data_IF_511180106656
#
_entry.id   IF_511180106656
#
_cell.length_a   1.000
_cell.length_b   1.000
_cell.length_c   1.000
_cell.angle_alpha   90.00
_cell.angle_beta   90.00
_cell.angle_gamma   90.00
#
_symmetry.space_group_name_H-M   'P 1'
#
loop_
_entity.id
_entity.type
_entity.pdbx_description
1 polymer ?
#
# COMPACT_ATOMS: atom_id res chain seq x y z
N UNK A 1 5.96 -32.77 -29.38
CA UNK A 1 6.81 -32.60 -30.39
C UNK A 1 8.45 -31.78 -28.86
N UNK A 2 9.16 -33.26 -29.01
CA UNK A 2 10.70 -32.12 -28.16
C UNK A 2 11.47 -31.35 -28.91
N UNK A 3 12.29 -30.71 -27.78
CA UNK A 3 13.56 -30.03 -28.66
C UNK A 3 14.56 -30.51 -29.61
N UNK A 4 14.73 -31.76 -29.06
CA UNK A 4 16.00 -32.77 -29.53
C UNK A 4 15.37 -33.42 -31.17
N UNK A 5 13.99 -33.25 -31.13
CA UNK A 5 13.43 -33.77 -32.27
C UNK A 5 13.38 -32.84 -33.70
N UNK A 6 13.58 -31.61 -33.18
CA UNK A 6 13.34 -30.38 -34.32
C UNK A 6 14.90 -29.84 -34.49
N UNK A 7 15.87 -29.91 -33.12
CA UNK A 7 16.67 -29.05 -33.53
C UNK A 7 17.70 -30.11 -32.86
N UNK A 8 19.03 -29.30 -33.13
CA UNK A 8 20.67 -29.87 -32.80
C UNK A 8 21.17 -29.11 -31.54
N UNK A 9 21.05 -29.14 -30.04
CA UNK A 9 22.30 -28.68 -29.68
C UNK A 9 23.09 -28.51 -29.55
N UNK A 10 24.22 -27.38 -29.47
CA UNK A 10 26.03 -27.48 -29.39
C UNK A 10 25.63 -26.35 -27.80
N UNK A 11 26.64 -27.07 -27.01
CA UNK A 11 27.24 -26.58 -25.99
C UNK A 11 28.56 -25.95 -26.01
N UNK A 12 29.02 -24.63 -25.29
CA UNK A 12 29.92 -24.43 -25.44
C UNK A 12 30.50 -23.60 -23.98
N UNK A 13 31.26 -24.02 -23.53
CA UNK A 13 31.65 -23.54 -22.06
C UNK A 13 33.23 -22.18 -22.48
N UNK A 14 33.04 -21.29 -22.34
CA UNK A 14 34.28 -20.64 -22.15
C UNK A 14 34.24 -19.62 -20.63
N UNK A 15 35.13 -20.05 -19.85
CA UNK A 15 35.14 -19.14 -18.59
C UNK A 15 34.13 -19.33 -17.82
N UNK A 16 32.85 -18.07 -17.14
CA UNK A 16 32.23 -18.43 -16.63
C UNK A 16 30.29 -18.43 -17.40
N UNK A 17 30.65 -18.76 -18.50
CA UNK A 17 29.79 -18.48 -19.70
C UNK A 17 29.74 -19.81 -20.41
N UNK A 18 28.14 -20.21 -20.42
CA UNK A 18 27.80 -21.24 -21.32
C UNK A 18 26.80 -20.64 -22.63
N UNK A 19 27.52 -21.14 -23.36
CA UNK A 19 27.07 -20.71 -24.73
C UNK A 19 26.08 -22.20 -25.54
N UNK A 20 24.77 -21.95 -25.81
CA UNK A 20 24.04 -23.02 -26.18
C UNK A 20 23.76 -22.49 -27.68
N UNK A 21 24.24 -23.09 -28.38
CA UNK A 21 23.29 -23.09 -29.60
C UNK A 21 22.35 -24.07 -30.17
N UNK A 22 21.41 -23.57 -30.41
CA UNK A 22 19.80 -24.28 -30.80
C UNK A 22 20.05 -24.49 -32.33
N UNK A 23 19.77 -25.31 -33.04
CA UNK A 23 19.98 -25.58 -34.48
C UNK A 23 18.93 -26.32 -34.58
N UNK A 24 18.13 -25.39 -35.46
CA UNK A 24 16.91 -26.12 -36.38
C UNK A 24 17.37 -27.16 -37.17
N UNK A 25 16.65 -28.38 -37.45
CA UNK A 25 16.96 -29.37 -38.44
C UNK A 25 16.47 -28.81 -39.95
N UNK A 26 15.35 -28.06 -39.79
CA UNK A 26 14.67 -27.51 -40.59
C UNK A 26 14.20 -26.01 -40.65
N UNK A 27 13.90 -25.46 -42.14
CA UNK A 27 13.87 -24.25 -41.80
C UNK A 27 12.20 -23.76 -41.18
N UNK A 28 11.36 -24.48 -41.68
CA UNK A 28 9.84 -24.29 -41.09
C UNK A 28 10.07 -24.39 -39.64
N UNK A 29 10.67 -25.15 -38.93
CA UNK A 29 10.88 -25.16 -37.61
C UNK A 29 11.52 -24.07 -36.84
N UNK A 30 12.04 -23.28 -37.57
CA UNK A 30 12.88 -21.91 -37.06
C UNK A 30 11.85 -21.40 -36.14
N UNK A 31 10.77 -20.87 -36.66
CA UNK A 31 9.56 -20.23 -36.34
C UNK A 31 8.95 -20.39 -34.78
N UNK A 32 8.87 -21.68 -35.40
CA UNK A 32 8.43 -22.83 -33.80
C UNK A 32 9.32 -22.51 -32.72
N UNK A 33 10.74 -22.57 -33.01
CA UNK A 33 11.68 -22.45 -32.21
C UNK A 33 12.01 -20.77 -31.83
N UNK A 34 11.67 -20.02 -32.47
CA UNK A 34 11.91 -18.84 -31.71
C UNK A 34 10.68 -18.17 -31.41
N UNK A 35 9.61 -18.71 -31.46
CA UNK A 35 8.48 -18.34 -30.64
C UNK A 35 8.23 -18.89 -29.38
N UNK A 36 8.67 -20.34 -29.01
CA UNK A 36 8.81 -20.82 -27.58
C UNK A 36 9.73 -20.91 -26.91
N UNK A 37 11.11 -20.66 -27.66
CA UNK A 37 12.65 -20.30 -26.87
C UNK A 37 12.56 -18.57 -26.32
N UNK A 38 11.39 -18.48 -25.18
CA UNK A 38 11.52 -17.07 -25.05
C UNK A 38 12.29 -16.32 -24.01
N UNK A 39 12.48 -15.33 -23.39
CA UNK A 39 13.29 -14.82 -22.20
C UNK A 39 12.32 -14.87 -20.80
N UNK A 40 11.84 -16.22 -21.05
CA UNK A 40 12.13 -16.64 -19.64
C UNK A 40 13.02 -17.20 -18.48
N UNK A 41 12.75 -17.05 -17.17
CA UNK A 41 13.98 -17.48 -16.53
C UNK A 41 13.88 -19.63 -16.97
N UNK A 42 14.51 -19.43 -17.41
CA UNK A 42 14.75 -21.07 -18.01
C UNK A 42 15.74 -21.50 -17.01
N UNK A 43 15.69 -22.49 -16.05
CA UNK A 43 16.35 -23.56 -15.68
C UNK A 43 17.59 -24.54 -15.94
N UNK A 44 18.41 -23.68 -16.17
CA UNK A 44 19.91 -24.59 -16.95
C UNK A 44 19.97 -25.87 -16.63
N UNK A 45 21.02 -26.64 -17.40
CA UNK A 45 21.34 -28.13 -16.78
C UNK A 45 22.00 -27.90 -15.69
N UNK A 46 22.77 -27.02 -14.76
CA UNK A 46 23.58 -26.92 -13.31
C UNK A 46 22.26 -26.60 -12.38
N UNK A 47 21.05 -26.51 -12.59
CA UNK A 47 20.01 -26.46 -11.92
C UNK A 47 19.69 -24.56 -11.81
N UNK A 48 20.81 -23.71 -12.16
CA UNK A 48 21.11 -22.10 -12.36
C UNK A 48 19.84 -21.55 -13.17
N UNK A 49 19.29 -20.28 -12.61
CA UNK A 49 18.27 -19.92 -13.46
C UNK A 49 19.01 -18.69 -14.00
N UNK A 50 19.26 -18.70 -15.27
CA UNK A 50 19.44 -18.13 -16.43
C UNK A 50 18.74 -17.46 -17.20
N UNK A 51 18.77 -15.90 -17.73
CA UNK A 51 18.35 -15.38 -18.51
C UNK A 51 18.45 -15.08 -20.28
N UNK A 52 18.16 -16.01 -21.11
CA UNK A 52 18.72 -16.05 -22.12
C UNK A 52 17.55 -15.03 -23.17
N UNK A 53 18.96 -14.45 -24.13
CA UNK A 53 18.69 -13.25 -24.94
C UNK A 53 19.42 -13.50 -26.47
N UNK A 54 18.28 -13.24 -27.15
CA UNK A 54 19.02 -13.87 -28.99
C UNK A 54 18.81 -12.73 -29.66
N UNK A 55 19.84 -12.65 -30.46
CA UNK A 55 19.57 -10.86 -31.60
C UNK A 55 19.97 -11.75 -32.84
N UNK A 56 19.96 -11.06 -33.61
CA UNK A 56 19.91 -11.63 -35.24
C UNK A 56 20.86 -10.80 -35.79
N UNK A 57 21.97 -11.44 -36.42
CA UNK A 57 23.40 -10.74 -37.01
C UNK A 57 23.09 -10.27 -38.50
N UNK A 58 22.57 -9.07 -38.93
CA UNK A 58 21.96 -8.59 -40.35
C UNK A 58 22.94 -9.27 -41.15
N UNK A 59 24.09 -9.16 -41.03
CA UNK A 59 25.08 -9.35 -42.35
C UNK A 59 25.72 -10.61 -42.61
N UNK A 60 24.75 -11.84 -41.52
CA UNK A 60 25.63 -13.01 -41.64
C UNK A 60 24.73 -14.11 -41.58
N UNK A 61 23.09 -13.81 -41.49
CA UNK A 61 22.16 -14.94 -41.15
C UNK A 61 22.10 -15.82 -39.71
N UNK A 62 23.10 -15.00 -39.02
CA UNK A 62 23.25 -15.92 -37.67
C UNK A 62 23.02 -15.27 -37.04
N UNK A 63 22.51 -16.19 -36.16
CA UNK A 63 21.39 -15.83 -34.81
C UNK A 63 22.62 -16.01 -33.18
N UNK A 64 22.90 -15.21 -32.56
CA UNK A 64 23.27 -14.89 -31.66
C UNK A 64 22.48 -15.32 -30.28
N UNK A 65 22.75 -16.14 -29.59
CA UNK A 65 22.35 -16.01 -27.98
C UNK A 65 23.34 -16.03 -27.00
N UNK A 66 22.78 -15.06 -25.80
CA UNK A 66 23.64 -14.76 -25.04
C UNK A 66 22.82 -15.31 -23.20
N UNK A 67 23.52 -16.52 -22.79
CA UNK A 67 22.99 -16.60 -21.19
C UNK A 67 23.67 -15.74 -20.25
N UNK A 68 22.83 -15.08 -19.44
CA UNK A 68 23.08 -14.69 -18.00
C UNK A 68 22.36 -14.77 -16.78
N UNK A 69 23.00 -15.41 -15.71
CA UNK A 69 22.26 -15.71 -14.87
C UNK A 69 21.34 -14.80 -14.42
N UNK A 70 20.16 -15.14 -13.65
CA UNK A 70 19.38 -14.12 -13.26
C UNK A 70 19.78 -13.50 -12.23
N UNK A 71 20.41 -14.08 -11.30
CA UNK A 71 20.83 -13.61 -9.90
C UNK A 71 21.52 -12.65 -10.22
N UNK A 72 22.37 -12.79 -11.09
CA UNK A 72 23.67 -11.17 -11.58
C UNK A 72 22.87 -10.28 -12.52
N UNK A 73 22.12 -10.45 -13.26
CA UNK A 73 21.47 -9.57 -14.32
C UNK A 73 20.26 -8.87 -13.74
N UNK A 74 19.45 -9.28 -12.87
CA UNK A 74 18.52 -8.60 -12.08
C UNK A 74 18.36 -8.91 -10.15
N UNK A 75 18.99 -9.62 -9.36
CA UNK A 75 19.66 -9.57 -8.47
C UNK A 75 19.64 -8.39 -7.40
N UNK A 76 20.89 -7.77 -8.12
CA UNK A 76 20.25 -6.21 -7.66
C UNK A 76 19.29 -4.99 -7.62
N UNK A 77 18.28 -5.58 -8.72
CA UNK A 77 16.76 -4.94 -8.99
C UNK A 77 16.19 -6.15 -8.07
N UNK A 78 15.94 -7.08 -7.75
CA UNK A 78 14.95 -8.16 -6.89
C UNK A 78 15.46 -7.63 -5.39
N UNK A 79 16.78 -7.28 -5.30
CA UNK A 79 17.12 -6.61 -3.78
C UNK A 79 16.67 -5.24 -3.16
N UNK A 80 16.59 -4.42 -4.30
CA UNK A 80 15.80 -3.65 -4.38
C UNK A 80 14.23 -3.08 -4.33
N UNK A 81 13.68 -4.30 -4.70
CA UNK A 81 12.27 -4.26 -4.40
C UNK A 81 11.79 -5.02 -3.13
N UNK A 82 12.79 -5.40 -3.03
CA UNK A 82 12.72 -6.26 -1.41
C UNK A 82 13.05 -4.87 0.12
N UNK A 83 13.78 -4.11 -0.22
CA UNK A 83 13.88 -3.23 0.25
C UNK A 83 12.71 -2.01 0.13
N UNK A 84 12.27 -1.60 -0.92
CA UNK A 84 11.09 -0.86 -1.38
C UNK A 84 9.61 -1.92 -0.33
N UNK A 85 9.42 -2.85 -0.35
CA UNK A 85 8.64 -3.69 0.28
C UNK A 85 8.31 -3.33 1.99
N UNK A 86 9.67 -3.95 2.22
CA UNK A 86 9.80 -3.23 3.59
C UNK A 86 9.31 -1.98 4.09
N UNK A 87 9.58 -0.72 3.39
CA UNK A 87 9.48 0.57 4.08
C UNK A 87 8.14 1.03 3.54
N UNK A 88 7.60 -0.06 2.12
CA UNK A 88 5.80 0.39 2.26
C UNK A 88 5.05 0.40 3.58
N UNK A 89 5.06 -1.12 4.00
CA UNK A 89 4.74 -1.78 5.12
C UNK A 89 4.82 -0.89 6.36
N UNK A 90 5.92 -0.30 6.19
CA UNK A 90 6.59 0.18 7.97
C UNK A 90 5.46 1.89 7.02
N UNK A 91 5.23 2.86 6.50
CA UNK A 91 4.45 3.58 6.11
C UNK A 91 2.97 3.27 5.84
N UNK A 92 2.79 1.96 5.13
CA UNK A 92 1.65 1.71 5.89
C UNK A 92 0.96 1.56 7.19
N UNK A 93 1.31 1.00 8.50
CA UNK A 93 1.63 0.61 9.41
C UNK A 93 0.86 2.18 10.24
N UNK A 94 2.11 3.05 9.92
CA UNK A 94 2.09 4.54 10.70
C UNK A 94 1.25 5.30 9.81
N UNK A 95 0.39 5.03 9.08
CA UNK A 95 -0.58 5.83 8.42
C UNK A 95 -1.96 5.16 8.95
N UNK A 96 -1.81 4.18 9.23
CA UNK A 96 -2.91 3.58 9.97
C UNK A 96 -2.96 4.04 11.44
N UNK A 97 -2.02 3.82 12.04
CA UNK A 97 -1.84 3.93 13.39
C UNK A 97 -2.27 5.67 13.75
N UNK A 98 -1.59 6.62 13.13
CA UNK A 98 -2.50 8.10 12.96
C UNK A 98 -3.39 8.57 12.79
N UNK A 99 -3.91 7.91 11.56
CA UNK A 99 -5.78 7.81 11.71
C UNK A 99 -6.29 7.41 12.69
N UNK A 100 -5.87 5.86 13.20
CA UNK A 100 -6.72 5.83 14.32
C UNK A 100 -6.63 6.65 15.90
N UNK A 101 -5.30 7.02 15.74
CA UNK A 101 -5.10 8.64 16.59
C UNK A 101 -5.89 10.02 16.16
N UNK A 102 -6.15 10.24 15.49
CA UNK A 102 -6.71 11.52 14.86
C UNK A 102 -8.28 11.29 15.15
N UNK A 103 -8.60 9.54 14.95
CA UNK A 103 -10.28 9.43 15.06
C UNK A 103 -10.55 9.37 16.38
N UNK A 104 -9.44 8.87 17.50
CA UNK A 104 -10.09 8.43 18.78
C UNK A 104 -9.64 10.25 19.74
N UNK A 105 -8.44 10.77 19.09
CA UNK A 105 -8.24 12.38 19.84
C UNK A 105 -8.84 13.13 19.30
N UNK A 106 -9.74 13.49 18.42
CA UNK A 106 -10.01 14.78 17.61
C UNK A 106 -11.51 13.82 17.25
N UNK A 107 -11.56 13.53 16.12
CA UNK A 107 -12.89 13.19 15.49
C UNK A 107 -14.01 12.81 15.98
N UNK A 108 -13.98 12.11 17.01
CA UNK A 108 -14.66 11.13 17.77
C UNK A 108 -15.35 12.63 18.95
N UNK A 109 -14.56 13.39 19.80
CA UNK A 109 -14.98 14.33 20.46
C UNK A 109 -15.53 15.18 19.96
N UNK A 110 -15.70 15.56 18.39
CA UNK A 110 -15.83 16.64 17.94
C UNK A 110 -17.48 16.27 17.19
N UNK A 111 -17.36 14.52 16.95
CA UNK A 111 -18.99 14.73 17.05
C UNK A 111 -19.53 14.14 18.03
N UNK A 112 -19.25 14.16 19.50
CA UNK A 112 -19.73 14.14 20.53
C UNK A 112 -20.16 15.44 21.36
N UNK A 113 -20.07 17.31 20.50
CA UNK A 113 -19.59 18.11 20.49
C UNK A 113 -20.77 18.78 19.73
N UNK A 114 -21.31 17.85 18.52
CA UNK A 114 -21.88 18.18 17.55
C UNK A 114 -23.55 17.73 18.29
N UNK A 115 -23.39 16.43 18.84
CA UNK A 115 -24.64 16.00 19.87
C UNK A 115 -25.10 16.73 20.82
N UNK A 116 -23.88 17.24 21.91
CA UNK A 116 -24.86 18.30 22.55
C UNK A 116 -25.07 19.39 22.41
N UNK A 117 -24.47 20.16 21.23
CA UNK A 117 -25.19 21.10 20.94
C UNK A 117 -26.68 20.98 20.19
N UNK A 118 -26.98 19.95 19.93
CA UNK A 118 -28.50 19.39 19.54
C UNK A 118 -29.25 18.80 20.47
N UNK A 119 -28.61 18.24 21.76
CA UNK A 119 -29.44 18.62 22.91
C UNK A 119 -29.97 20.00 23.63
N UNK A 120 -28.78 20.84 23.27
CA UNK A 120 -29.19 22.50 23.64
C UNK A 120 -29.59 22.84 22.50
N UNK A 121 -29.98 22.64 21.67
CA UNK A 121 -31.12 23.05 20.73
C UNK A 121 -32.60 22.63 20.92
N UNK A 122 -32.40 21.32 21.15
CA UNK A 122 -34.07 20.95 21.57
C UNK A 122 -34.54 20.90 23.09
N UNK A 123 -33.56 22.11 23.47
CA UNK A 123 -34.00 22.49 24.94
C UNK A 123 -33.76 21.71 26.40
N UNK A 124 -33.14 20.31 25.80
CA UNK A 124 -32.91 18.98 26.48
C UNK A 124 -31.56 19.48 27.56
N UNK A 125 -31.38 20.17 28.40
CA UNK A 125 -30.62 20.82 29.38
C UNK A 125 -30.10 19.50 30.46
N UNK A 126 -30.98 18.61 30.27
CA UNK A 126 -30.41 17.62 31.53
C UNK A 126 -29.23 16.71 31.31
N UNK A 127 -28.88 16.75 30.25
CA UNK A 127 -27.35 16.07 29.82
C UNK A 127 -26.03 16.74 30.37
N UNK A 128 -25.12 16.10 30.93
CA UNK A 128 -24.25 16.29 31.52
C UNK A 128 -23.03 16.20 30.49
N UNK A 129 -21.88 17.10 30.68
CA UNK A 129 -20.46 17.04 30.15
C UNK A 129 -19.56 16.00 30.79
N UNK A 130 -19.40 14.64 30.32
CA UNK A 130 -18.09 14.14 31.17
C UNK A 130 -16.98 15.01 31.73
N UNK A 131 -16.89 14.60 33.21
CA UNK A 131 -15.11 15.22 33.52
C UNK A 131 -14.18 15.03 32.74
N UNK A 132 -14.06 14.03 32.48
CA UNK A 132 -12.97 13.44 31.68
C UNK A 132 -12.58 14.89 30.42
N UNK A 133 -13.89 15.06 29.43
CA UNK A 133 -13.63 15.96 28.70
C UNK A 133 -13.22 17.44 29.19
N UNK A 134 -14.22 17.81 30.33
CA UNK A 134 -13.78 19.16 30.95
C UNK A 134 -12.81 19.57 31.70
N UNK A 135 -11.75 18.85 31.78
CA UNK A 135 -10.41 18.41 32.67
C UNK A 135 -9.19 18.45 31.12
N UNK A 136 -9.81 18.26 29.83
CA UNK A 136 -9.13 18.47 28.90
C UNK A 136 -8.29 20.13 28.53
N UNK A 137 -7.27 20.03 28.13
CA UNK A 137 -6.61 21.06 28.20
C UNK A 137 -6.00 21.72 26.58
N UNK A 138 -6.56 21.23 26.23
CA UNK A 138 -6.86 21.48 24.45
C UNK A 138 -7.84 22.27 24.06
N UNK A 139 -8.07 22.56 22.76
CA UNK A 139 -9.34 23.36 22.21
C UNK A 139 -10.60 22.69 22.27
N UNK A 140 -10.52 21.44 22.46
CA UNK A 140 -11.55 20.60 22.76
C UNK A 140 -12.18 20.88 24.01
N UNK A 141 -11.59 21.00 24.87
CA UNK A 141 -11.52 21.19 26.51
C UNK A 141 -11.96 22.63 27.06
N UNK A 142 -11.63 23.69 25.85
CA UNK A 142 -12.10 25.04 25.90
C UNK A 142 -13.56 24.76 25.56
N UNK A 143 -13.99 24.38 24.42
CA UNK A 143 -15.47 24.32 23.90
C UNK A 143 -16.18 23.39 25.02
N UNK A 144 -15.63 22.47 25.86
CA UNK A 144 -17.08 21.74 26.29
C UNK A 144 -17.06 22.59 27.95
N UNK A 145 -15.88 23.82 28.26
CA UNK A 145 -16.20 24.37 29.52
C UNK A 145 -17.07 25.64 28.67
N UNK A 146 -16.95 25.91 27.56
CA UNK A 146 -18.04 26.94 27.18
C UNK A 146 -19.49 26.51 27.19
N UNK A 147 -19.84 25.10 26.48
CA UNK A 147 -21.10 24.71 26.30
C UNK A 147 -21.15 24.59 27.90
N UNK A 148 -20.59 23.75 28.71
CA UNK A 148 -21.07 23.99 30.07
C UNK A 148 -21.17 24.99 30.65
N UNK A 149 -21.58 26.32 30.84
CA UNK A 149 -21.44 27.81 31.12
C UNK A 149 -22.61 28.06 30.21
N UNK A 150 -22.62 28.09 28.59
CA UNK A 150 -24.15 28.23 28.39
C UNK A 150 -25.04 27.70 28.58
N UNK A 151 -25.00 26.04 28.60
CA UNK A 151 -26.28 25.38 29.44
C UNK A 151 -26.20 25.29 31.05
N UNK A 152 -25.73 26.70 31.67
CA UNK A 152 -25.65 26.74 33.42
C UNK A 152 -26.19 28.14 33.18
N UNK A 153 -26.28 28.99 32.23
CA UNK A 153 -26.85 30.71 31.80
C UNK A 153 -27.86 30.01 31.69
N UNK A 154 -28.47 29.12 30.64
CA UNK A 154 -29.69 28.87 29.86
C UNK A 154 -30.64 28.36 31.06
N UNK A 155 -30.27 27.64 31.91
CA UNK A 155 -30.74 27.17 33.27
C UNK A 155 -31.15 28.03 34.42
N UNK A 156 -30.40 28.99 34.46
CA UNK A 156 -30.60 30.36 35.45
C UNK A 156 -31.68 31.05 34.75
N UNK A 157 -31.59 31.41 33.73
CA UNK A 157 -32.52 32.28 32.51
C UNK A 157 -33.75 31.91 32.95
N UNK A 158 -33.78 30.07 32.40
CA UNK A 158 -35.33 29.70 32.69
C UNK A 158 -35.86 29.49 34.18
N UNK A 159 -35.08 29.47 35.16
CA UNK A 159 -35.24 29.45 36.52
C UNK A 159 -35.81 31.04 37.06
N UNK A 160 -34.96 31.97 35.95
CA UNK A 160 -35.62 33.58 36.54
C UNK A 160 -37.15 33.72 36.27
N UNK A 161 -36.96 33.44 34.20
CA UNK A 161 -38.35 33.62 34.16
C UNK A 161 -39.63 32.79 34.59
N UNK A 162 -39.50 31.29 35.45
CA UNK A 162 -40.59 30.74 35.99
C UNK A 162 -41.06 31.32 37.75
N UNK A 163 -39.89 31.87 37.96
CA UNK A 163 -40.25 32.95 39.54
C UNK A 163 -40.53 33.95 39.56
N UNK A 164 -40.57 35.14 38.02
CA UNK A 164 -41.35 36.01 37.70
C UNK A 164 -42.56 35.92 36.84
N UNK A 165 -43.36 34.52 37.24
CA UNK A 165 -44.56 34.27 36.49
C UNK A 165 -45.09 34.15 37.63
N UNK A 166 -44.19 33.14 39.08
CA UNK A 166 -44.86 33.15 40.02
C UNK A 166 -45.23 34.25 40.78
N UNK A 167 -44.77 34.84 40.95
CA UNK A 167 -45.00 36.58 41.65
C UNK A 167 -45.93 36.97 41.13
N UNK A 168 -46.23 36.87 39.71
CA UNK A 168 -47.23 37.77 39.31
C UNK A 168 -48.63 37.52 39.20
N UNK A 169 -48.74 35.94 39.88
CA UNK A 169 -49.91 35.18 40.42
C UNK A 169 -50.51 34.98 41.85
#
# INVERSE_FOLDING_TARGET
MKLKDIAHIRTGDKGNLVNIAVIAYKEEDYKTIKEHITVEVVKDYDGVDRLFFFADILESNWKVGTAISAHHAIGVVVEFIMDLLIVRIIILVIFISITLYIFNSITKPIARTVQIFGDIANLDLSKTIDEKELKRKDELGQMYNSFKNTIGNLKVFMKEMENTIQINH
#
